data_IF_223299085320
#
_entry.id   IF_223299085320
#
_cell.length_a   1.000
_cell.length_b   1.000
_cell.length_c   1.000
_cell.angle_alpha   90.00
_cell.angle_beta   90.00
_cell.angle_gamma   90.00
#
_symmetry.space_group_name_H-M   'P 1'
#
loop_
_entity.id
_entity.type
_entity.pdbx_description
1 polymer ?
#
# COMPACT_ATOMS: atom_id res chain seq x y z
N UNK A 1 -6.97 9.30 26.37
CA UNK A 1 -8.58 9.79 25.72
C UNK A 1 -8.12 10.42 24.44
N UNK A 2 -7.56 10.42 23.54
CA UNK A 2 -7.55 10.57 22.10
C UNK A 2 -7.42 9.53 21.04
N UNK A 3 -8.27 8.65 21.37
CA UNK A 3 -8.05 7.24 20.44
C UNK A 3 -9.41 7.19 19.53
N UNK A 4 -10.32 7.52 19.66
CA UNK A 4 -11.67 7.53 19.01
C UNK A 4 -11.54 8.14 17.86
N UNK A 5 -10.97 8.98 17.52
CA UNK A 5 -11.15 10.04 15.51
C UNK A 5 -9.92 8.64 14.80
N UNK A 6 -8.71 8.15 16.04
CA UNK A 6 -7.52 6.81 15.05
C UNK A 6 -8.32 5.61 14.61
N UNK A 7 -8.90 5.21 15.61
CA UNK A 7 -9.60 4.16 15.57
C UNK A 7 -10.73 3.51 13.90
N UNK A 8 -11.47 5.08 13.75
CA UNK A 8 -11.79 4.45 12.36
C UNK A 8 -10.72 4.24 11.05
N UNK A 9 -9.00 4.64 11.16
CA UNK A 9 -8.57 4.57 9.89
C UNK A 9 -7.46 3.64 10.28
N UNK A 10 -6.90 3.06 11.61
CA UNK A 10 -6.21 2.30 12.28
C UNK A 10 -6.74 1.46 13.40
N UNK A 11 -6.29 -0.07 12.40
CA UNK A 11 -7.33 -1.49 13.33
C UNK A 11 -7.03 -1.37 14.59
N UNK A 12 -5.94 -0.87 15.24
CA UNK A 12 -5.34 -1.06 16.73
C UNK A 12 -3.93 -0.97 16.67
N UNK A 13 -3.08 -1.10 18.00
CA UNK A 13 -1.71 -0.79 18.12
C UNK A 13 -1.26 -2.15 18.35
N UNK A 14 -2.18 -3.34 18.26
CA UNK A 14 -1.05 -4.49 18.34
C UNK A 14 -1.76 -5.60 17.42
N UNK A 15 -1.22 -6.43 17.21
CA UNK A 15 -1.09 -7.13 15.93
C UNK A 15 -2.63 -8.28 16.10
N UNK A 16 -3.08 -8.67 17.09
CA UNK A 16 -4.23 -9.17 17.67
C UNK A 16 -5.44 -8.40 17.07
N UNK A 17 -5.59 -7.30 17.52
CA UNK A 17 -6.18 -6.36 16.96
C UNK A 17 -6.71 -5.96 15.34
N UNK A 18 -5.15 -5.73 14.89
CA UNK A 18 -5.25 -6.32 13.29
C UNK A 18 -6.15 -7.29 12.63
N UNK A 19 -5.14 -8.45 13.05
CA UNK A 19 -5.81 -9.46 12.90
C UNK A 19 -7.55 -9.97 12.88
N UNK A 20 -7.84 -9.16 13.79
CA UNK A 20 -9.22 -9.45 14.18
C UNK A 20 -10.21 -8.06 13.14
N UNK A 21 -9.42 -7.26 12.85
CA UNK A 21 -9.57 -6.36 12.07
C UNK A 21 -10.11 -6.96 10.50
N UNK A 22 -9.08 -7.81 9.86
CA UNK A 22 -8.77 -8.61 9.05
C UNK A 22 -9.23 -9.57 8.62
N UNK A 23 -9.57 -10.51 9.46
CA UNK A 23 -11.17 -11.58 9.88
C UNK A 23 -12.11 -10.79 9.57
N UNK A 24 -12.68 -9.80 10.09
CA UNK A 24 -14.16 -8.87 9.33
C UNK A 24 -14.37 -8.84 8.16
N UNK A 25 -13.08 -8.26 7.72
CA UNK A 25 -13.02 -8.21 5.96
C UNK A 25 -12.72 -9.08 5.40
N UNK A 26 -12.40 -10.27 5.37
CA UNK A 26 -12.53 -11.48 4.83
C UNK A 26 -13.43 -12.21 4.52
N UNK A 27 -14.79 -11.92 6.10
CA UNK A 27 -15.76 -12.41 6.12
C UNK A 27 -16.75 -11.59 4.98
N UNK A 28 -16.42 -10.74 4.36
CA UNK A 28 -16.98 -9.81 3.64
C UNK A 28 -16.58 -10.19 2.00
N UNK A 29 -15.31 -11.11 2.05
CA UNK A 29 -14.96 -11.55 0.39
C UNK A 29 -13.97 -9.95 0.37
N UNK A 30 -13.56 -9.30 1.53
CA UNK A 30 -12.74 -8.00 1.20
C UNK A 30 -11.24 -8.71 1.58
N UNK A 31 -9.84 -8.64 0.53
CA UNK A 31 -8.52 -9.04 1.24
C UNK A 31 -8.15 -8.36 1.96
N UNK A 32 -6.86 -8.13 2.60
CA UNK A 32 -6.03 -6.84 3.61
C UNK A 32 -4.94 -6.69 2.76
N UNK A 33 -4.33 -5.97 3.27
CA UNK A 33 -2.26 -5.42 3.55
C UNK A 33 -2.56 -4.84 4.76
N UNK A 34 -1.65 -5.40 5.61
CA UNK A 34 -1.38 -5.45 6.84
C UNK A 34 -0.32 -4.35 6.86
N UNK A 35 -0.10 -2.84 7.52
CA UNK A 35 1.60 -2.42 7.88
C UNK A 35 1.23 -2.03 8.42
N UNK A 36 2.78 -2.33 9.37
CA UNK A 36 3.18 -2.05 10.67
C UNK A 36 3.43 -0.36 10.31
N UNK A 37 2.81 0.26 11.39
CA UNK A 37 3.27 1.85 11.82
C UNK A 37 4.79 2.30 11.65
N UNK A 38 5.28 2.88 10.88
CA UNK A 38 6.70 3.33 11.39
C UNK A 38 7.39 3.53 10.00
N UNK A 39 8.55 4.65 9.86
CA UNK A 39 9.47 5.08 8.33
C UNK A 39 10.66 5.59 9.25
N UNK A 40 11.76 5.56 8.62
CA UNK A 40 13.47 6.20 8.92
C UNK A 40 13.84 6.22 10.08
N UNK A 41 14.31 4.54 10.24
CA UNK A 41 15.01 3.78 11.70
C UNK A 41 15.85 4.94 11.22
N UNK A 42 16.68 5.07 12.04
CA UNK A 42 17.95 5.30 12.32
C UNK A 42 19.24 4.84 13.09
N UNK A 43 18.82 3.77 13.89
CA UNK A 43 19.43 2.22 14.77
C UNK A 43 19.42 1.21 13.41
N UNK A 44 20.31 0.53 14.10
CA UNK A 44 20.75 -0.79 13.25
C UNK A 44 19.35 -2.14 13.99
N UNK A 45 19.56 -1.47 15.75
CA UNK A 45 18.79 -2.25 16.32
C UNK A 45 17.32 -2.24 16.15
N UNK A 46 17.00 -0.94 15.97
CA UNK A 46 15.90 -0.84 15.32
C UNK A 46 14.87 -1.19 14.35
N UNK A 47 15.60 -1.45 13.28
CA UNK A 47 15.82 -2.02 11.48
C UNK A 47 15.70 -3.39 12.31
N UNK A 48 16.43 -4.26 12.76
CA UNK A 48 16.42 -5.37 13.29
C UNK A 48 15.20 -6.14 13.88
N UNK A 49 14.66 -5.13 14.59
CA UNK A 49 13.25 -5.22 15.20
C UNK A 49 12.28 -5.61 14.68
N UNK A 50 12.26 -4.18 13.59
CA UNK A 50 11.32 -4.16 12.17
C UNK A 50 11.30 -5.40 11.84
N UNK A 51 12.32 -5.94 11.12
CA UNK A 51 12.57 -7.12 10.43
C UNK A 51 11.82 -8.30 11.40
N UNK A 52 11.88 -8.49 12.87
CA UNK A 52 11.35 -9.37 13.34
C UNK A 52 10.00 -9.46 13.88
N UNK A 53 9.36 -8.06 13.70
CA UNK A 53 8.13 -7.91 13.55
C UNK A 53 6.96 -8.09 12.64
N UNK A 54 8.17 -8.19 11.31
CA UNK A 54 7.17 -8.51 10.05
C UNK A 54 7.39 -9.85 9.72
N UNK A 55 8.46 -10.71 10.14
CA UNK A 55 8.59 -12.11 10.36
C UNK A 55 7.36 -12.51 11.28
N UNK A 56 7.16 -12.01 12.24
CA UNK A 56 6.40 -12.46 13.33
C UNK A 56 4.73 -12.34 13.05
N UNK A 57 4.58 -10.73 12.41
CA UNK A 57 3.28 -10.74 11.81
C UNK A 57 2.63 -11.83 10.33
N UNK A 58 3.74 -11.98 9.57
CA UNK A 58 3.32 -13.07 8.53
C UNK A 58 3.34 -14.41 8.70
N UNK A 59 3.89 -15.01 10.48
CA UNK A 59 3.02 -16.55 11.23
C UNK A 59 2.02 -16.55 11.73
N UNK A 60 1.89 -14.89 12.65
CA UNK A 60 0.56 -13.98 12.96
C UNK A 60 -0.32 -14.52 12.01
N UNK A 61 -0.77 -14.16 10.54
CA UNK A 61 -1.48 -14.09 9.43
C UNK A 61 -1.80 -15.41 9.28
N UNK A 62 -0.94 -16.52 9.19
CA UNK A 62 -0.96 -17.71 8.94
C UNK A 62 -1.83 -18.62 10.23
N UNK A 63 -1.24 -18.36 11.31
CA UNK A 63 -1.82 -18.63 12.36
C UNK A 63 -3.31 -18.50 12.68
N UNK A 64 -3.51 -17.39 12.33
CA UNK A 64 -5.04 -16.63 12.63
C UNK A 64 -5.82 -17.07 11.16
N UNK A 65 -5.20 -17.91 10.16
CA UNK A 65 -5.95 -17.85 9.25
C UNK A 65 -6.85 -17.20 8.00
N UNK A 66 -6.11 -15.80 8.13
CA UNK A 66 -6.77 -14.51 8.01
C UNK A 66 -5.96 -14.51 6.25
N UNK A 67 -6.92 -13.94 5.65
CA UNK A 67 -6.24 -13.49 3.77
C UNK A 67 -5.60 -12.45 4.31
N UNK A 68 -4.55 -12.05 4.36
CA UNK A 68 -3.82 -10.70 4.19
C UNK A 68 -2.16 -10.78 4.00
N UNK A 69 -1.81 -9.77 2.89
CA UNK A 69 -0.60 -9.81 2.86
C UNK A 69 -0.04 -8.54 3.55
N UNK A 70 1.38 -8.48 3.73
CA UNK A 70 2.20 -7.11 4.35
C UNK A 70 2.45 -6.37 3.32
N UNK A 71 2.79 -4.72 3.78
CA UNK A 71 3.40 -3.52 2.86
C UNK A 71 4.30 -3.42 4.29
N UNK A 72 5.51 -3.53 3.39
CA UNK A 72 6.59 -2.72 4.05
C UNK A 72 7.07 -1.46 3.17
N UNK A 73 7.95 -0.43 4.42
CA UNK A 73 8.70 0.22 3.84
C UNK A 73 10.46 0.28 4.28
N UNK A 74 11.09 0.59 2.83
CA UNK A 74 12.59 -0.12 3.31
C UNK A 74 12.96 0.87 3.94
N UNK A 75 12.83 2.12 4.35
CA UNK A 75 13.73 3.19 5.36
C UNK A 75 13.28 2.49 6.84
N UNK A 76 12.27 1.46 7.14
CA UNK A 76 12.30 0.87 8.51
C UNK A 76 13.09 -0.41 8.74
N UNK A 77 13.75 -0.73 7.34
CA UNK A 77 14.60 -1.81 7.79
C UNK A 77 16.06 -2.01 7.47
N UNK A 78 16.17 -0.06 7.81
CA UNK A 78 17.78 0.33 7.47
C UNK A 78 18.34 0.73 6.52
N UNK A 79 17.27 1.07 5.47
CA UNK A 79 17.85 1.85 3.86
C UNK A 79 18.34 3.46 4.48
N UNK A 80 18.18 4.08 5.15
CA UNK A 80 18.58 5.38 5.89
C UNK A 80 20.27 4.69 6.46
N UNK A 81 20.29 4.10 6.83
CA UNK A 81 21.59 2.92 7.55
C UNK A 81 22.74 2.72 6.35
N UNK A 82 21.99 1.92 5.89
CA UNK A 82 23.29 0.93 4.77
C UNK A 82 21.97 -0.05 3.74
N UNK A 83 22.43 0.08 2.41
CA UNK A 83 21.73 -0.54 1.77
C UNK A 83 21.25 -2.01 1.48
N UNK A 84 22.69 -2.41 1.76
CA UNK A 84 22.48 -3.82 2.36
C UNK A 84 21.75 -4.44 3.53
N UNK A 85 22.06 -3.73 4.50
CA UNK A 85 21.17 -4.13 5.78
C UNK A 85 19.67 -4.01 5.93
N UNK A 86 19.20 -3.50 4.54
CA UNK A 86 17.61 -3.37 4.40
C UNK A 86 17.50 -4.34 3.21
N UNK A 87 18.59 -4.73 2.60
CA UNK A 87 18.18 -5.60 2.03
C UNK A 87 18.50 -7.14 2.47
N UNK A 88 19.32 -7.52 3.19
CA UNK A 88 19.56 -8.63 4.49
C UNK A 88 18.32 -8.91 5.16
N UNK A 89 17.82 -8.09 5.64
CA UNK A 89 16.16 -7.88 6.15
C UNK A 89 15.31 -7.81 5.53
N UNK A 90 15.22 -7.37 4.08
CA UNK A 90 14.21 -7.86 3.31
C UNK A 90 14.12 -9.43 2.41
N UNK A 91 14.91 -10.01 2.44
CA UNK A 91 15.24 -11.00 2.28
C UNK A 91 14.96 -12.51 3.46
N UNK A 92 15.46 -11.78 4.40
CA UNK A 92 14.78 -12.45 5.89
C UNK A 92 12.97 -12.71 5.23
N UNK A 93 12.16 -11.25 5.26
CA UNK A 93 10.82 -10.98 5.24
C UNK A 93 10.34 -11.74 4.48
N UNK A 94 10.81 -12.30 3.36
CA UNK A 94 10.75 -12.67 2.09
C UNK A 94 10.80 -14.23 2.31
N UNK A 95 11.56 -14.80 2.94
CA UNK A 95 11.33 -16.34 2.94
C UNK A 95 10.92 -16.73 4.16
N UNK A 96 10.57 -15.85 4.85
CA UNK A 96 9.29 -15.72 5.89
C UNK A 96 7.70 -16.05 5.33
N UNK A 97 7.90 -15.25 4.72
CA UNK A 97 6.59 -14.83 3.97
C UNK A 97 6.32 -16.05 3.04
N UNK A 98 7.51 -16.64 2.08
CA UNK A 98 7.47 -18.08 1.29
C UNK A 98 6.71 -19.10 2.50
N UNK A 99 7.49 -19.30 3.70
CA UNK A 99 7.33 -20.41 4.48
C UNK A 99 6.12 -20.61 4.83
N UNK A 100 5.17 -19.18 5.22
CA UNK A 100 3.99 -18.94 5.12
C UNK A 100 2.65 -18.84 4.10
N UNK A 101 3.29 -19.14 3.07
CA UNK A 101 2.60 -19.16 1.67
C UNK A 101 1.80 -17.63 1.49
N UNK A 102 2.77 -16.42 1.61
CA UNK A 102 2.20 -15.72 1.69
C UNK A 102 3.33 -14.75 0.88
N UNK A 103 3.26 -13.45 0.86
CA UNK A 103 3.73 -12.30 -0.25
C UNK A 103 3.97 -10.98 0.53
N UNK A 104 4.97 -10.34 -0.38
CA UNK A 104 5.43 -8.81 0.43
C UNK A 104 5.15 -7.80 -0.55
N UNK A 105 4.61 -6.58 -0.10
CA UNK A 105 4.58 -5.11 -1.09
C UNK A 105 5.82 -4.70 -0.50
N UNK A 106 6.45 -3.90 -1.26
CA UNK A 106 7.55 -3.00 -0.88
C UNK A 106 6.21 -1.56 -1.30
N UNK A 107 6.16 -0.52 -0.47
CA UNK A 107 5.59 0.48 -0.78
C UNK A 107 6.45 1.34 -1.07
N UNK A 108 6.47 2.54 -1.95
CA UNK A 108 6.98 3.62 -2.23
C UNK A 108 7.14 4.88 -1.93
N UNK A 109 8.21 5.31 -0.78
CA UNK A 109 8.34 6.16 0.60
C UNK A 109 8.54 7.59 -0.71
N UNK A 110 8.85 8.61 -0.48
CA UNK A 110 9.44 10.04 -1.06
C UNK A 110 10.55 9.81 -2.41
N UNK A 111 10.51 10.97 -3.27
CA UNK A 111 10.92 10.63 -4.77
C UNK A 111 12.87 10.49 -3.98
N UNK A 112 13.48 10.94 -2.84
CA UNK A 112 14.39 10.55 -2.80
C UNK A 112 15.08 9.16 -2.75
N UNK A 113 13.90 8.01 -2.60
CA UNK A 113 14.06 6.60 -2.01
C UNK A 113 13.25 5.83 -3.31
N UNK A 114 13.18 6.44 -4.74
CA UNK A 114 12.44 5.56 -5.42
C UNK A 114 13.42 4.85 -5.99
N UNK A 115 14.68 5.39 -6.43
CA UNK A 115 15.39 4.79 -7.31
C UNK A 115 16.15 3.34 -5.87
N UNK A 116 16.34 3.45 -5.34
CA UNK A 116 17.47 2.97 -3.86
C UNK A 116 16.05 1.65 -4.07
N UNK A 117 14.57 2.28 -3.73
CA UNK A 117 13.51 0.91 -3.65
C UNK A 117 13.48 -0.16 -4.94
N UNK A 118 13.58 0.64 -6.09
CA UNK A 118 13.48 0.17 -7.64
C UNK A 118 15.02 -1.03 -7.64
N UNK A 119 16.10 -0.64 -7.53
CA UNK A 119 17.07 -1.36 -7.58
C UNK A 119 17.20 -2.33 -6.20
N UNK A 120 16.61 -2.14 -4.47
CA UNK A 120 16.30 -3.48 -4.00
C UNK A 120 15.54 -3.91 -4.45
N UNK A 121 14.34 -3.99 -4.72
CA UNK A 121 13.24 -4.32 -5.50
C UNK A 121 13.77 -5.41 -6.45
N UNK A 122 14.74 -5.26 -7.54
CA UNK A 122 15.09 -5.65 -9.11
C UNK A 122 15.89 -6.68 -8.51
N UNK A 123 16.99 -6.30 -7.54
CA UNK A 123 17.65 -7.45 -6.84
C UNK A 123 17.36 -8.55 -6.35
N UNK A 124 16.57 -8.55 -5.66
CA UNK A 124 15.38 -9.46 -5.05
C UNK A 124 14.70 -10.40 -5.51
N UNK A 125 14.25 -9.55 -6.66
CA UNK A 125 12.86 -9.96 -7.67
C UNK A 125 13.60 -11.39 -8.55
N UNK A 126 15.04 -11.00 -8.83
CA UNK A 126 15.79 -12.18 -9.51
C UNK A 126 15.43 -13.39 -9.06
N UNK A 127 15.67 -13.38 -7.55
CA UNK A 127 15.76 -14.87 -6.70
C UNK A 127 14.13 -15.38 -6.07
N UNK A 128 13.79 -14.02 -6.10
CA UNK A 128 12.19 -14.50 -5.14
C UNK A 128 10.84 -14.12 -5.70
N UNK A 129 10.18 -14.25 -6.01
CA UNK A 129 9.19 -13.89 -6.89
C UNK A 129 7.80 -13.95 -5.72
N UNK A 130 7.60 -13.75 -4.64
CA UNK A 130 6.44 -13.16 -3.64
C UNK A 130 6.70 -11.85 -3.13
N UNK A 131 7.31 -11.30 -4.18
CA UNK A 131 7.29 -9.95 -3.72
C UNK A 131 6.45 -9.17 -5.05
N UNK A 132 5.98 -7.85 -4.34
CA UNK A 132 5.53 -6.58 -5.48
C UNK A 132 6.50 -5.29 -4.91
N UNK A 133 5.98 -3.96 -6.00
CA UNK A 133 6.63 -2.64 -5.25
C UNK A 133 4.87 -1.97 -5.70
N UNK A 134 5.51 -0.58 -5.36
CA UNK A 134 4.34 0.46 -6.02
C UNK A 134 5.14 1.52 -6.41
N UNK A 135 4.27 2.23 -7.54
CA UNK A 135 4.42 3.16 -8.28
C UNK A 135 3.32 4.51 -8.12
N UNK A 136 3.89 5.77 -8.16
CA UNK A 136 3.43 6.72 -8.12
C UNK A 136 3.07 7.77 -8.90
N UNK A 137 1.85 7.81 -9.80
CA UNK A 137 1.85 8.41 -10.91
C UNK A 137 2.00 9.92 -11.33
N UNK A 138 2.29 10.68 -9.72
CA UNK A 138 2.30 11.78 -9.93
C UNK A 138 4.41 12.13 -9.97
N UNK A 139 4.89 11.23 -10.39
CA UNK A 139 6.11 11.21 -10.53
C UNK A 139 6.70 11.45 -12.24
N UNK A 140 7.12 11.96 -12.68
CA UNK A 140 7.85 12.46 -14.21
C UNK A 140 8.38 10.95 -14.71
N UNK A 141 9.29 10.11 -13.54
CA UNK A 141 9.55 8.73 -13.58
C UNK A 141 8.72 7.80 -14.08
N UNK A 142 7.88 7.69 -13.74
CA UNK A 142 6.96 6.67 -13.48
C UNK A 142 6.21 5.85 -14.74
N UNK A 143 6.18 6.36 -15.91
CA UNK A 143 5.89 5.35 -16.84
C UNK A 143 7.28 4.71 -17.37
N UNK A 144 8.29 5.44 -17.30
CA UNK A 144 9.57 4.21 -17.30
C UNK A 144 9.78 3.09 -16.82
N UNK A 145 9.31 3.58 -15.52
CA UNK A 145 9.66 2.60 -14.62
C UNK A 145 8.42 1.52 -14.17
N UNK A 146 7.68 1.89 -14.93
CA UNK A 146 6.27 0.73 -15.05
C UNK A 146 6.52 0.14 -16.72
N UNK A 147 7.02 0.23 -17.50
CA UNK A 147 7.62 -0.14 -18.63
C UNK A 147 8.38 -1.32 -18.21
N UNK A 148 9.32 -1.06 -17.39
CA UNK A 148 10.72 -1.71 -16.90
C UNK A 148 10.03 -2.82 -15.95
N UNK A 149 9.05 -2.71 -15.26
CA UNK A 149 8.24 -3.36 -13.99
C UNK A 149 7.59 -4.30 -15.07
N UNK A 150 6.79 -3.90 -16.34
CA UNK A 150 5.76 -4.78 -16.97
C UNK A 150 6.92 -6.23 -17.27
N UNK A 151 7.90 -5.26 -18.24
CA UNK A 151 9.00 -5.98 -18.77
C UNK A 151 9.46 -7.43 -18.16
N UNK A 152 9.68 -7.08 -16.52
CA UNK A 152 9.98 -8.34 -15.33
C UNK A 152 8.92 -8.87 -15.02
N UNK A 153 7.75 -8.65 -15.45
CA UNK A 153 6.49 -9.31 -15.20
C UNK A 153 6.36 -9.40 -13.50
N UNK A 154 6.59 -8.21 -12.91
CA UNK A 154 6.07 -7.83 -11.85
C UNK A 154 5.03 -7.20 -11.22
N UNK A 155 4.70 -7.76 -9.69
CA UNK A 155 3.64 -7.35 -9.55
C UNK A 155 3.33 -5.64 -8.83
N UNK A 156 2.35 -5.06 -9.54
CA UNK A 156 2.56 -3.65 -9.59
C UNK A 156 1.49 -2.43 -8.42
N UNK A 157 1.53 -2.11 -7.65
CA UNK A 157 0.38 -1.28 -6.73
C UNK A 157 0.58 0.41 -7.48
N UNK A 158 -0.22 0.89 -8.24
CA UNK A 158 -0.39 2.28 -8.45
C UNK A 158 -1.00 2.85 -7.43
N UNK A 159 -0.41 4.20 -7.00
CA UNK A 159 -0.85 5.19 -6.29
C UNK A 159 -0.79 6.23 -6.97
N UNK A 160 -1.83 7.35 -6.32
CA UNK A 160 -0.90 8.63 -7.29
C UNK A 160 0.23 9.60 -6.45
N UNK A 161 0.33 9.18 -5.28
CA UNK A 161 1.43 9.71 -4.49
C UNK A 161 1.09 10.31 -2.84
N UNK A 162 1.71 10.37 -2.07
CA UNK A 162 1.42 10.72 -0.71
C UNK A 162 1.97 11.68 -0.18
N UNK A 163 3.43 11.85 -0.98
CA UNK A 163 4.38 13.26 -0.48
C UNK A 163 4.34 14.15 -0.86
N UNK A 164 5.13 15.06 -0.65
CA UNK A 164 5.52 16.48 -1.07
C UNK A 164 6.61 16.58 -1.94
N UNK A 165 6.30 16.46 -3.35
CA UNK A 165 7.44 16.58 -3.99
C UNK A 165 7.43 17.56 -5.19
N UNK A 166 8.54 17.97 -5.66
CA UNK A 166 9.45 19.62 -6.48
C UNK A 166 8.83 19.38 -7.74
N UNK A 167 8.72 20.47 -7.89
CA UNK A 167 8.21 20.54 -9.62
C UNK A 167 9.13 19.95 -11.02
N UNK A 168 10.14 19.67 -10.56
CA UNK A 168 10.93 19.11 -11.57
C UNK A 168 10.37 17.88 -11.72
N UNK A 169 10.51 16.58 -10.56
CA UNK A 169 10.35 14.94 -10.57
C UNK A 169 9.19 15.30 -10.42
N UNK A 170 7.50 15.97 -10.31
CA UNK A 170 6.46 15.74 -10.15
C UNK A 170 5.40 16.31 -10.87
N UNK A 171 4.70 16.17 -11.14
CA UNK A 171 3.27 17.09 -11.74
C UNK A 171 3.06 17.48 -10.39
N UNK A 172 2.55 18.75 -10.87
CA UNK A 172 1.86 19.53 -9.18
C UNK A 172 0.38 19.81 -9.35
N UNK A 173 -0.32 19.60 -10.70
CA UNK A 173 -1.51 20.04 -11.35
C UNK A 173 -2.02 18.84 -11.01
N UNK A 174 -3.86 18.76 -10.09
CA UNK A 174 -4.54 17.22 -9.49
C UNK A 174 -4.88 16.32 -11.23
N UNK A 175 -5.55 17.46 -11.87
CA UNK A 175 -6.13 17.32 -13.34
C UNK A 175 -4.69 15.89 -13.77
N UNK A 176 -3.52 16.63 -13.90
CA UNK A 176 -2.30 15.82 -14.56
C UNK A 176 -2.15 14.53 -13.99
N UNK A 177 -2.00 15.23 -12.70
CA UNK A 177 -1.48 13.43 -11.74
C UNK A 177 -3.00 12.67 -12.08
N UNK A 178 -4.02 13.06 -12.30
CA UNK A 178 -5.32 12.30 -12.41
C UNK A 178 -5.21 11.69 -14.30
N UNK A 179 -4.65 12.40 -14.97
CA UNK A 179 -4.54 11.90 -16.57
C UNK A 179 -3.63 10.40 -16.44
N UNK A 180 -2.23 11.02 -15.79
CA UNK A 180 -1.29 10.27 -15.86
C UNK A 180 -1.84 9.01 -15.07
N UNK A 181 -2.60 8.82 -13.49
CA UNK A 181 -2.94 8.05 -13.25
C UNK A 181 -3.90 6.93 -14.28
N UNK A 182 -4.47 7.11 -15.03
CA UNK A 182 -5.46 6.32 -15.67
C UNK A 182 -4.66 6.04 -16.64
N UNK A 183 -3.69 6.40 -17.51
CA UNK A 183 -2.70 6.04 -18.80
C UNK A 183 -1.67 5.03 -18.27
N UNK A 184 -1.49 5.11 -16.85
CA UNK A 184 -0.62 3.94 -15.81
C UNK A 184 -1.55 3.05 -15.50
N UNK A 185 -2.72 3.29 -15.45
CA UNK A 185 -3.38 1.76 -14.97
C UNK A 185 -4.05 1.48 -15.82
N UNK A 186 -3.90 1.49 -17.56
CA UNK A 186 -4.41 0.86 -18.72
C UNK A 186 -3.53 0.47 -18.68
N UNK A 187 -2.20 1.09 -19.28
CA UNK A 187 -0.98 0.42 -19.40
C UNK A 187 -0.57 -1.28 -18.95
N UNK A 188 -0.67 -1.11 -16.69
CA UNK A 188 -0.52 -1.94 -15.90
C UNK A 188 -1.84 -3.04 -16.20
N UNK A 189 -3.02 -2.58 -16.62
CA UNK A 189 -4.57 -3.39 -16.86
C UNK A 189 -3.85 -4.30 -17.97
N UNK A 190 -3.36 -3.68 -19.21
CA UNK A 190 -3.23 -4.18 -20.75
C UNK A 190 -1.99 -5.26 -20.37
N UNK A 191 -1.00 -5.38 -19.57
CA UNK A 191 0.41 -6.04 -19.74
C UNK A 191 0.89 -6.74 -18.22
N UNK A 192 0.32 -6.03 -17.22
CA UNK A 192 1.40 -5.88 -16.05
C UNK A 192 0.61 -7.35 -15.50
N UNK A 193 1.40 -7.92 -14.19
CA UNK A 193 0.94 -9.39 -13.61
C UNK A 193 0.28 -8.99 -12.57
N UNK A 194 -0.89 -9.01 -12.34
CA UNK A 194 -1.73 -8.92 -11.37
C UNK A 194 -2.01 -7.41 -10.41
N UNK A 195 -2.19 -6.19 -11.33
CA UNK A 195 -2.14 -5.36 -11.21
C UNK A 195 -2.66 -5.00 -10.15
N UNK A 196 -2.71 -3.90 -9.00
CA UNK A 196 -3.04 -3.22 -8.02
C UNK A 196 -3.56 -1.59 -8.30
N UNK A 197 -4.63 -1.70 -8.60
CA UNK A 197 -5.31 -0.07 -8.82
C UNK A 197 -5.77 0.64 -7.34
N UNK A 198 -5.13 0.91 -6.86
CA UNK A 198 -5.14 1.82 -5.54
C UNK A 198 -5.13 3.34 -5.44
N UNK A 199 -6.84 3.32 -5.52
CA UNK A 199 -7.44 4.63 -5.17
C UNK A 199 -8.53 4.94 -4.47
N UNK A 200 -9.54 5.89 -3.99
CA UNK A 200 -10.55 6.28 -3.72
C UNK A 200 -11.52 7.54 -4.99
N UNK A 201 -10.76 7.48 -5.42
CA UNK A 201 -11.48 8.09 -6.56
C UNK A 201 -12.37 8.01 -7.44
N UNK A 202 -13.84 7.97 -7.25
CA UNK A 202 -15.14 7.39 -8.30
C UNK A 202 -14.58 7.57 -9.68
N UNK A 203 -14.03 8.69 -10.09
CA UNK A 203 -13.88 8.92 -11.47
C UNK A 203 -12.52 8.05 -11.90
N UNK A 204 -11.36 7.66 -11.36
CA UNK A 204 -10.74 6.72 -11.83
C UNK A 204 -11.21 5.65 -11.75
N UNK A 205 -12.26 4.82 -10.68
CA UNK A 205 -12.72 3.67 -10.41
C UNK A 205 -13.63 3.57 -11.87
N UNK A 206 -14.44 4.25 -11.61
CA UNK A 206 -15.45 4.09 -13.02
C UNK A 206 -14.34 4.20 -14.19
N UNK A 207 -12.98 4.67 -14.35
CA UNK A 207 -12.29 4.62 -15.82
C UNK A 207 -11.81 3.24 -15.67
N UNK A 208 -11.29 2.96 -14.42
CA UNK A 208 -10.54 1.33 -14.81
C UNK A 208 -11.55 0.22 -15.18
N UNK A 209 -12.85 0.64 -15.12
CA UNK A 209 -14.28 -0.81 -14.75
C UNK A 209 -14.65 -0.27 -16.30
N UNK A 210 -14.93 0.69 -16.82
CA UNK A 210 -15.24 0.63 -18.28
C UNK A 210 -14.12 0.43 -19.23
N UNK A 211 -12.85 0.65 -19.09
CA UNK A 211 -11.40 0.89 -19.84
C UNK A 211 -11.43 -1.08 -19.70
N UNK A 212 -11.72 -1.87 -18.78
CA UNK A 212 -11.54 -3.36 -18.39
C UNK A 212 -12.77 -3.68 -19.12
N UNK A 213 -13.72 -3.74 -19.28
CA UNK A 213 -15.07 -3.91 -19.65
C UNK A 213 -14.59 -4.04 -21.50
N UNK A 214 -14.06 -2.94 -21.92
CA UNK A 214 -14.23 -2.57 -23.19
C UNK A 214 -12.91 -3.31 -23.90
N UNK A 215 -11.71 -3.78 -23.07
CA UNK A 215 -10.79 -4.40 -23.55
C UNK A 215 -11.16 -6.28 -22.82
N UNK A 216 -12.40 -6.44 -22.62
CA UNK A 216 -12.65 -7.76 -21.97
C UNK A 216 -11.49 -8.58 -20.69
N UNK A 217 -11.07 -7.30 -19.81
CA UNK A 217 -9.83 -7.67 -19.17
C UNK A 217 -11.01 -8.50 -17.58
N UNK A 218 -10.86 -9.32 -17.60
CA UNK A 218 -11.62 -10.39 -16.61
C UNK A 218 -11.54 -9.36 -14.84
N UNK A 219 -12.60 -8.96 -13.73
CA UNK A 219 -12.24 -8.52 -12.74
C UNK A 219 -11.04 -9.34 -11.89
N UNK A 220 -10.24 -10.51 -12.00
CA UNK A 220 -9.65 -11.19 -11.06
C UNK A 220 -8.36 -11.84 -11.34
N UNK A 221 -8.34 -10.75 -13.16
CA UNK A 221 -6.79 -10.07 -13.36
C UNK A 221 -6.26 -8.88 -12.82
N UNK A 222 -6.85 -8.30 -12.02
CA UNK A 222 -6.25 -7.38 -11.28
C UNK A 222 -7.29 -6.77 -9.72
N UNK A 223 -6.74 -5.72 -8.66
CA UNK A 223 -7.50 -5.55 -7.79
C UNK A 223 -7.74 -3.87 -7.41
N UNK A 224 -8.25 -3.69 -7.50
CA UNK A 224 -9.01 -2.71 -6.53
C UNK A 224 -8.07 -2.43 -5.14
N UNK A 225 -7.47 -1.01 -4.53
CA UNK A 225 -6.92 -1.49 -3.11
C UNK A 225 -7.78 -0.26 -2.26
N UNK A 226 -7.81 0.29 -1.30
CA UNK A 226 -8.43 1.30 -0.65
C UNK A 226 -7.75 1.40 0.93
N UNK A 227 -7.68 2.50 1.38
CA UNK A 227 -7.21 2.56 3.01
C UNK A 227 -8.44 2.06 3.66
N UNK A 228 -7.98 1.35 5.17
CA UNK A 228 -8.99 1.23 6.02
C UNK A 228 -9.97 1.96 6.68
N UNK A 229 -11.18 2.06 6.72
CA UNK A 229 -11.97 2.86 7.16
C UNK A 229 -12.27 4.18 5.89
N UNK A 230 -11.90 3.54 4.85
CA UNK A 230 -12.49 5.15 3.62
C UNK A 230 -13.17 4.28 3.06
N UNK A 231 -13.98 4.89 2.15
CA UNK A 231 -14.94 4.62 1.52
C UNK A 231 -15.55 3.00 1.32
N UNK A 232 -16.09 1.85 2.63
CA UNK A 232 -16.29 1.32 3.16
C UNK A 232 -17.39 0.65 2.36
N UNK A 233 -18.71 1.39 2.33
CA UNK A 233 -19.58 0.87 0.89
C UNK A 233 -19.30 0.62 -0.11
N UNK A 234 -17.97 1.72 -0.97
CA UNK A 234 -17.49 1.08 -2.28
C UNK A 234 -16.69 -0.02 -2.25
N UNK A 235 -15.76 0.04 -1.31
CA UNK A 235 -15.31 -1.40 -0.86
C UNK A 235 -16.09 -2.79 -1.29
N UNK A 236 -17.34 -2.79 -0.46
CA UNK A 236 -18.22 -4.00 -0.10
C UNK A 236 -18.47 -4.09 -1.67
N UNK A 237 -19.52 -2.82 -2.36
CA UNK A 237 -19.93 -2.86 -3.56
C UNK A 237 -18.88 -3.34 -4.84
N UNK A 238 -17.83 -3.49 -5.00
CA UNK A 238 -16.81 -3.47 -5.67
C UNK A 238 -16.86 -5.16 -5.29
N UNK A 239 -16.53 -5.92 -3.97
CA UNK A 239 -16.02 -7.04 -3.66
C UNK A 239 -17.50 -7.84 -4.46
N UNK A 240 -18.86 -7.53 -3.84
CA UNK A 240 -20.12 -7.92 -4.13
C UNK A 240 -20.53 -8.12 -6.11
N UNK A 241 -19.47 -6.75 -6.82
CA UNK A 241 -19.39 -7.19 -8.12
C UNK A 241 -18.52 -8.24 -8.74
N UNK A 242 -17.69 -9.08 -8.08
CA UNK A 242 -16.54 -9.28 -8.36
C UNK A 242 -15.66 -8.82 -8.58
N UNK A 243 -14.85 -7.97 -8.28
CA UNK A 243 -13.69 -7.56 -8.41
C UNK A 243 -12.78 -8.27 -7.19
N UNK A 244 -11.51 -7.90 -7.12
CA UNK A 244 -10.84 -8.40 -6.33
C UNK A 244 -10.67 -6.66 -5.75
N UNK A 245 -10.75 -6.80 -4.61
CA UNK A 245 -10.85 -5.71 -3.48
C UNK A 245 -10.01 -5.87 -2.17
N UNK A 246 -8.91 -5.11 -1.73
CA UNK A 246 -7.93 -5.42 -0.91
C UNK A 246 -8.15 -3.64 0.08
N UNK A 247 -8.04 -3.92 0.95
CA UNK A 247 -7.92 -2.96 2.06
C UNK A 247 -6.67 -2.82 2.86
N UNK A 248 -5.63 -1.79 2.69
CA UNK A 248 -4.67 -1.62 3.27
C UNK A 248 -5.35 -0.87 4.93
N UNK A 249 -4.67 -2.03 5.50
CA UNK A 249 -4.66 -2.11 7.27
C UNK A 249 -3.42 -1.54 8.32
N UNK A 250 -3.35 -0.30 8.34
CA UNK A 250 -2.49 0.23 9.13
C UNK A 250 -2.76 0.02 10.72
N UNK A 251 -1.67 -0.68 11.34
CA UNK A 251 -1.93 -0.79 12.87
C UNK A 251 -0.32 -0.58 13.38
N UNK A 252 -0.36 -0.17 15.33
CA UNK A 252 0.91 -0.01 15.71
C UNK A 252 0.65 1.32 16.58
N UNK A 253 2.05 1.56 17.71
CA UNK A 253 1.98 2.38 18.24
C UNK A 253 2.14 3.98 17.39
N UNK A 254 2.87 4.10 16.21
CA UNK A 254 2.96 5.04 15.52
C UNK A 254 2.16 5.78 14.55
N UNK A 255 0.51 5.45 15.13
CA UNK A 255 -0.04 6.05 14.14
C UNK A 255 -0.40 7.74 14.18
N UNK A 256 0.12 8.32 15.36
CA UNK A 256 -0.26 9.77 14.83
C UNK A 256 0.54 9.99 13.58
N UNK A 257 1.58 10.01 12.99
CA UNK A 257 1.99 10.91 12.25
C UNK A 257 1.42 10.63 10.68
N UNK A 258 0.70 8.79 10.42
CA UNK A 258 0.11 8.25 9.62
C UNK A 258 -1.51 9.20 9.61
N UNK A 259 -2.49 9.47 10.88
CA UNK A 259 -3.71 9.73 11.40
C UNK A 259 -3.27 11.27 10.59
N UNK A 260 -2.77 12.05 10.99
CA UNK A 260 -2.85 13.60 11.01
C UNK A 260 -2.37 14.16 9.05
N UNK A 261 -1.50 12.87 8.56
CA UNK A 261 -1.18 12.58 6.64
C UNK A 261 -2.85 12.63 6.64
N UNK A 262 -3.77 11.60 7.13
CA UNK A 262 -4.88 11.42 6.57
C UNK A 262 -5.75 12.32 6.79
N UNK A 263 -5.70 13.35 7.82
CA UNK A 263 -6.76 14.54 8.06
C UNK A 263 -6.25 15.48 7.20
N UNK A 264 -5.62 16.02 6.82
CA UNK A 264 -4.86 16.91 5.50
C UNK A 264 -4.95 16.49 4.46
N UNK A 265 -4.80 15.20 4.02
CA UNK A 265 -5.40 14.76 3.12
C UNK A 265 -7.42 15.08 2.47
N UNK A 266 -8.17 15.53 3.59
CA UNK A 266 -9.44 15.22 3.79
C UNK A 266 -9.38 17.11 3.87
N UNK A 267 -9.29 18.33 3.19
CA UNK A 267 -9.59 19.75 3.60
C UNK A 267 -10.78 19.89 4.06
N UNK A 268 -12.24 18.87 3.70
CA UNK A 268 -13.60 18.50 3.90
C UNK A 268 -13.29 18.25 5.96
N UNK A 269 -13.12 17.38 6.23
CA UNK A 269 -12.55 16.87 7.63
C UNK A 269 -12.71 17.62 8.76
N UNK A 270 -11.23 18.70 8.63
CA UNK A 270 -10.93 19.07 9.50
C UNK A 270 -12.40 19.62 9.95
N UNK A 271 -12.69 20.64 8.93
CA UNK A 271 -13.77 21.55 9.85
C UNK A 271 -14.98 20.51 10.39
N UNK A 272 -14.71 19.11 10.12
CA UNK A 272 -16.03 17.89 10.74
C UNK A 272 -15.78 17.72 12.07
N UNK A 273 -14.20 17.73 12.07
CA UNK A 273 -13.17 17.01 13.83
C UNK A 273 -12.97 18.23 14.52
N UNK A 274 -12.76 19.49 13.77
CA UNK A 274 -13.37 21.16 14.32
C UNK A 274 -14.34 21.29 15.41
N UNK A 275 -15.77 20.81 14.48
CA UNK A 275 -17.15 21.42 14.97
C UNK A 275 -17.04 20.18 16.08
N UNK A 276 -16.69 19.06 16.14
CA UNK A 276 -17.05 18.10 17.33
C UNK A 276 -16.17 18.30 18.73
N UNK A 277 -15.26 19.27 18.44
CA UNK A 277 -14.29 19.70 19.28
C UNK A 277 -14.85 20.87 20.03
N UNK A 278 -15.93 21.58 19.05
CA UNK A 278 -16.10 23.09 19.93
C UNK A 278 -17.44 22.70 20.31
N UNK A 279 -18.52 21.94 19.99
CA UNK A 279 -19.32 21.03 20.74
C UNK A 279 -19.05 20.79 22.30
N UNK A 280 -18.53 21.24 23.40
CA UNK A 280 -18.46 20.42 24.36
C UNK A 280 -19.78 21.24 24.67
#
# INVERSE_FOLDING_TARGET
MLIWPASRFVAGERMPEALAAVRRLNERGILASLDLLGENVSERAAAEAASCQYVHLLRGIADAGVNANISIKLTMLGLDIEPELAREHLLTILDAARETDNWVRIDMEGSPYTELTLEAFYDVFETKKNVGVVIQSMLRRSASDIERLVGAGARVRLVKGAYREPAPLAYQEKRVVNEQFDRLAERLLEAGNAPAIATHDDARIAHTIAFTGERGIAPERFEFQMLYGIREATQVALAERGYRMRVYVPYGEEWFPYFYRRLRERKENVSFVLRNLLKR
#
